data_IF_936727351353
#
_entry.id   IF_936727351353
#
_cell.length_a   1.000
_cell.length_b   1.000
_cell.length_c   1.000
_cell.angle_alpha   90.00
_cell.angle_beta   90.00
_cell.angle_gamma   90.00
#
_symmetry.space_group_name_H-M   'P 1'
#
loop_
_entity.id
_entity.type
_entity.pdbx_description
1 polymer ?
#
# COMPACT_ATOMS: atom_id res chain seq x y z
N UNK A 1 -1.28 -20.65 11.40
CA UNK A 1 -1.48 -20.08 12.40
C UNK A 1 -1.43 -18.64 12.92
N UNK A 2 0.10 -18.59 12.59
CA UNK A 2 0.80 -17.05 13.30
C UNK A 2 -0.01 -15.70 12.46
N UNK A 3 -0.04 -16.52 10.90
CA UNK A 3 -0.85 -15.36 10.00
C UNK A 3 -2.39 -15.50 9.95
N UNK A 4 -2.99 -16.21 10.67
CA UNK A 4 -4.68 -15.86 10.95
C UNK A 4 -4.38 -15.24 11.80
N UNK A 5 -3.53 -15.17 13.02
CA UNK A 5 -3.66 -13.95 14.50
C UNK A 5 -3.02 -12.84 14.09
N UNK A 6 -2.49 -12.69 12.90
CA UNK A 6 -2.12 -10.95 12.03
C UNK A 6 -3.45 -11.02 11.65
N UNK A 7 -3.92 -11.96 10.63
CA UNK A 7 -5.31 -11.01 9.79
C UNK A 7 -6.19 -10.89 10.78
N UNK A 8 -6.64 -11.19 12.06
CA UNK A 8 -7.46 -10.60 12.87
C UNK A 8 -7.53 -9.67 13.63
N UNK A 9 -6.05 -9.30 13.73
CA UNK A 9 -5.61 -8.17 14.01
C UNK A 9 -5.46 -6.69 13.74
N UNK A 10 -5.71 -7.08 12.25
CA UNK A 10 -4.68 -6.12 11.09
C UNK A 10 -6.04 -5.38 10.74
N UNK A 11 -6.94 -5.58 10.98
CA UNK A 11 -8.57 -5.12 10.19
C UNK A 11 -8.80 -3.54 11.34
N UNK A 12 -7.76 -3.29 12.03
CA UNK A 12 -7.86 -2.13 13.17
C UNK A 12 -7.16 -0.80 12.42
N UNK A 13 -7.88 -0.64 11.17
CA UNK A 13 -7.19 0.45 10.30
C UNK A 13 -6.46 0.12 8.96
N UNK A 14 -7.25 -0.94 8.55
CA UNK A 14 -6.27 -1.62 7.28
C UNK A 14 -4.72 -1.98 7.44
N UNK A 15 -4.06 -1.82 7.84
CA UNK A 15 -2.75 -2.21 8.14
C UNK A 15 -2.74 -3.63 8.26
N UNK A 16 -2.18 -4.58 7.13
CA UNK A 16 -1.49 -5.83 6.97
C UNK A 16 -0.21 -5.84 7.45
N UNK A 17 0.62 -6.10 8.58
CA UNK A 17 1.75 -6.35 9.00
C UNK A 17 2.49 -7.63 8.05
N UNK A 18 2.82 -7.81 6.76
CA UNK A 18 3.09 -9.16 5.97
C UNK A 18 4.86 -9.06 6.41
N UNK A 19 5.71 -8.50 7.70
CA UNK A 19 6.96 -8.26 8.16
C UNK A 19 7.27 -9.49 8.54
N UNK A 20 5.75 -10.08 9.13
CA UNK A 20 6.43 -11.66 9.82
C UNK A 20 6.50 -12.73 9.24
N UNK A 21 5.99 -12.34 6.95
CA UNK A 21 5.96 -13.76 6.60
C UNK A 21 7.70 -14.03 5.91
N UNK A 22 8.39 -12.75 5.97
CA UNK A 22 9.88 -13.18 5.50
C UNK A 22 10.49 -13.31 6.76
N UNK A 23 10.34 -13.34 7.86
CA UNK A 23 11.11 -14.36 9.36
C UNK A 23 10.72 -15.20 9.50
N UNK A 24 9.37 -15.84 8.88
CA UNK A 24 9.18 -17.04 8.99
C UNK A 24 9.94 -18.24 7.50
N UNK A 25 10.27 -17.59 6.45
CA UNK A 25 10.81 -18.36 5.80
C UNK A 25 12.28 -18.35 5.35
N UNK A 26 12.86 -17.76 6.31
CA UNK A 26 14.43 -17.35 6.57
C UNK A 26 14.98 -18.71 7.50
N UNK A 27 13.99 -18.89 8.25
CA UNK A 27 14.19 -19.95 9.76
C UNK A 27 13.08 -21.24 9.36
N UNK A 28 14.45 -21.78 9.00
CA UNK A 28 13.82 -23.80 8.23
C UNK A 28 13.46 -24.57 9.67
N UNK A 29 13.87 -24.21 10.96
CA UNK A 29 13.34 -24.52 11.61
C UNK A 29 12.16 -23.86 12.47
N UNK A 30 10.90 -24.45 12.66
CA UNK A 30 9.61 -24.26 13.40
C UNK A 30 9.64 -24.16 14.87
N UNK A 31 10.01 -22.80 15.58
CA UNK A 31 10.12 -22.90 16.52
C UNK A 31 8.87 -21.98 17.50
N UNK A 32 8.17 -22.56 18.21
CA UNK A 32 6.61 -22.16 19.01
C UNK A 32 7.16 -21.64 19.92
N UNK A 33 7.00 -19.99 19.89
CA UNK A 33 7.66 -19.18 21.25
C UNK A 33 6.77 -19.27 22.08
N UNK A 34 4.96 -19.66 22.36
CA UNK A 34 4.32 -19.23 22.75
C UNK A 34 2.54 -19.49 22.25
N UNK A 35 1.87 -19.45 23.38
CA UNK A 35 0.67 -19.08 23.03
C UNK A 35 0.11 -17.83 23.43
N UNK A 36 -0.53 -16.96 22.89
CA UNK A 36 -0.59 -15.76 22.58
C UNK A 36 -2.02 -15.52 22.55
N UNK A 37 -2.68 -14.30 23.78
CA UNK A 37 -4.06 -13.84 23.29
C UNK A 37 -3.32 -12.58 21.95
N UNK A 38 -4.14 -12.31 20.96
CA UNK A 38 -4.03 -11.09 20.08
C UNK A 38 -3.47 -10.45 19.93
N UNK A 39 -3.99 -9.40 21.96
CA UNK A 39 -3.01 -8.17 22.08
C UNK A 39 -1.83 -8.19 22.76
N UNK A 40 -1.47 -9.48 23.74
CA UNK A 40 -0.85 -9.86 24.39
C UNK A 40 0.61 -10.34 23.44
N UNK A 41 0.05 -10.80 22.13
CA UNK A 41 0.86 -10.54 20.72
C UNK A 41 1.47 -9.67 20.02
N UNK A 42 0.34 -8.61 20.28
CA UNK A 42 1.33 -7.66 19.55
C UNK A 42 1.49 -6.49 20.61
N UNK A 43 1.30 -6.40 21.28
CA UNK A 43 2.31 -5.79 22.83
C UNK A 43 3.95 -6.32 22.68
N UNK A 44 3.74 -7.30 22.56
CA UNK A 44 4.86 -8.43 22.60
C UNK A 44 6.07 -7.93 21.98
N UNK A 45 5.04 -8.00 20.38
CA UNK A 45 5.91 -7.94 19.26
C UNK A 45 6.28 -7.27 18.15
N UNK A 46 4.85 -6.46 18.43
CA UNK A 46 5.13 -4.55 17.67
C UNK A 46 5.15 -4.11 18.09
N UNK A 47 6.89 -3.26 17.51
CA UNK A 47 7.41 -2.53 18.06
C UNK A 47 7.27 -1.13 17.46
N UNK A 48 5.75 -0.70 17.29
CA UNK A 48 5.01 0.35 16.74
C UNK A 48 3.73 0.64 17.43
N UNK A 49 3.38 1.35 17.95
CA UNK A 49 1.73 2.14 17.98
C UNK A 49 1.13 2.58 17.15
N UNK A 50 0.70 1.13 16.19
CA UNK A 50 -0.07 0.96 14.60
C UNK A 50 -1.29 1.98 14.44
N UNK A 51 -1.79 2.26 15.80
CA UNK A 51 -3.19 3.19 15.83
C UNK A 51 -2.79 5.23 15.73
N UNK A 52 -1.63 5.04 15.39
CA UNK A 52 -0.91 6.25 15.19
C UNK A 52 -0.58 6.36 13.46
N UNK A 53 -0.78 5.46 12.58
CA UNK A 53 -0.60 5.63 11.02
C UNK A 53 -1.78 5.92 10.59
N UNK A 54 -1.48 6.58 9.58
CA UNK A 54 -2.51 7.19 8.95
C UNK A 54 -2.67 6.62 7.37
N UNK A 55 -3.41 6.17 6.38
CA UNK A 55 -4.16 6.05 5.38
C UNK A 55 -3.82 7.43 4.41
N UNK A 56 -3.08 7.73 3.80
CA UNK A 56 -2.61 8.26 2.52
C UNK A 56 -3.08 7.75 1.34
N UNK A 57 -3.87 8.31 0.46
CA UNK A 57 -4.38 7.97 -0.91
C UNK A 57 -3.72 9.26 -2.32
N UNK A 58 -3.96 8.67 -3.17
CA UNK A 58 -3.56 9.06 -4.54
C UNK A 58 -4.78 9.40 -5.38
N UNK A 59 -5.73 9.95 -5.22
CA UNK A 59 -7.23 10.29 -5.70
C UNK A 59 -6.84 11.12 -7.13
N UNK A 60 -6.62 11.64 -7.77
CA UNK A 60 -6.58 12.18 -8.32
C UNK A 60 -8.32 13.17 -9.09
N UNK A 61 -8.78 12.22 -8.92
CA UNK A 61 -10.25 12.57 -8.75
C UNK A 61 -11.14 13.78 -8.30
N UNK A 62 -10.67 13.68 -7.03
CA UNK A 62 -10.93 14.33 -5.92
C UNK A 62 -9.92 15.44 -5.00
N UNK A 63 -10.25 16.37 -4.46
CA UNK A 63 -9.59 17.32 -4.21
C UNK A 63 -8.57 16.66 -3.31
N UNK A 64 -7.47 17.52 -3.07
CA UNK A 64 -6.22 17.10 -1.68
C UNK A 64 -6.36 17.82 -1.19
N UNK A 65 -5.64 17.51 0.22
CA UNK A 65 -5.72 17.68 1.44
C UNK A 65 -6.91 17.95 2.20
N UNK A 66 -7.69 16.80 1.63
CA UNK A 66 -9.15 16.46 1.95
C UNK A 66 -9.09 15.28 2.86
N UNK A 67 -9.96 15.04 3.47
CA UNK A 67 -10.58 13.42 3.99
C UNK A 67 -11.82 12.64 3.29
N UNK A 68 -11.31 11.24 3.10
CA UNK A 68 -12.53 10.76 2.15
C UNK A 68 -12.70 9.39 2.91
N UNK A 69 -13.88 8.90 2.53
CA UNK A 69 -14.24 7.36 3.00
C UNK A 69 -14.88 6.75 2.24
N UNK A 70 -15.01 5.64 2.31
CA UNK A 70 -15.80 4.67 1.16
C UNK A 70 -17.00 4.33 2.31
N UNK A 71 -18.61 4.22 1.71
CA UNK A 71 -19.71 4.17 2.31
C UNK A 71 -19.21 2.60 2.45
N UNK A 72 -19.44 1.89 3.79
CA UNK A 72 -19.18 0.55 3.99
C UNK A 72 -18.26 -0.12 3.85
N UNK A 73 -17.21 0.49 4.07
CA UNK A 73 -15.73 0.13 4.14
C UNK A 73 -15.26 -0.11 5.28
N UNK A 74 -14.40 -1.01 5.73
CA UNK A 74 -14.50 -2.06 6.50
C UNK A 74 -15.18 -3.13 7.66
N UNK A 75 -15.28 -3.98 7.72
CA UNK A 75 -15.76 -5.11 8.30
C UNK A 75 -15.36 -4.96 10.13
N UNK A 76 -15.02 -4.14 10.68
CA UNK A 76 -14.21 -3.91 12.10
C UNK A 76 -15.45 -3.03 12.53
N UNK A 77 -16.08 -3.59 13.57
CA UNK A 77 -16.80 -2.40 14.70
C UNK A 77 -16.04 -1.57 15.16
N UNK A 78 -16.37 -0.16 14.79
CA UNK A 78 -15.42 0.93 15.87
C UNK A 78 -15.12 1.99 15.16
N UNK A 79 -13.57 1.96 14.87
CA UNK A 79 -13.13 3.41 14.12
C UNK A 79 -13.53 3.21 12.56
N UNK A 80 -14.07 4.25 11.51
CA UNK A 80 -14.14 4.05 10.57
C UNK A 80 -12.64 4.25 9.82
N UNK A 81 -12.94 4.11 8.93
CA UNK A 81 -11.53 4.03 7.78
C UNK A 81 -11.38 5.11 7.26
N UNK A 82 -10.30 6.03 7.36
CA UNK A 82 -10.51 7.68 6.49
C UNK A 82 -8.92 7.87 5.55
N UNK A 83 -9.42 8.19 4.66
CA UNK A 83 -8.49 8.44 3.69
C UNK A 83 -7.84 9.90 4.01
N UNK A 84 -6.34 10.06 3.58
CA UNK A 84 -6.08 11.80 3.36
C UNK A 84 -5.86 11.59 2.13
N UNK A 85 -6.16 12.39 1.16
CA UNK A 85 -6.04 12.40 -0.08
C UNK A 85 -4.50 13.55 -0.45
N UNK A 86 -3.46 12.90 -1.49
CA UNK A 86 -2.61 13.93 -1.34
C UNK A 86 -2.02 13.56 -2.43
N UNK A 87 -1.04 14.28 -3.54
CA UNK A 87 -0.49 14.26 -4.98
C UNK A 87 0.41 13.12 -4.66
N UNK A 88 1.14 12.04 -5.29
CA UNK A 88 1.94 11.00 -5.53
C UNK A 88 3.14 10.86 -5.01
N UNK A 89 3.58 12.29 -5.24
CA UNK A 89 4.76 12.93 -4.79
C UNK A 89 4.85 12.89 -3.39
N UNK A 90 3.76 13.09 -2.67
CA UNK A 90 3.79 13.28 -1.07
C UNK A 90 3.61 11.59 -0.89
N UNK A 91 2.95 11.04 -1.30
CA UNK A 91 2.70 9.34 -1.05
C UNK A 91 4.31 8.90 -1.54
N UNK A 92 4.85 9.04 -2.15
CA UNK A 92 6.54 9.06 -2.83
C UNK A 92 7.52 9.20 -1.57
N UNK A 93 7.33 10.53 -0.94
CA UNK A 93 8.27 11.07 -0.34
C UNK A 93 8.10 10.32 1.19
N UNK A 94 6.84 10.05 1.41
CA UNK A 94 6.69 9.69 2.50
C UNK A 94 6.99 7.92 2.73
N UNK A 95 6.69 7.34 1.74
CA UNK A 95 7.07 6.38 1.50
C UNK A 95 8.86 5.85 1.66
N UNK A 96 9.62 7.10 1.00
CA UNK A 96 11.28 6.30 0.73
C UNK A 96 11.55 7.39 2.14
N UNK A 97 11.37 8.31 3.16
CA UNK A 97 11.85 8.57 4.00
C UNK A 97 11.35 7.54 5.20
N UNK A 98 10.20 6.72 5.05
CA UNK A 98 9.48 5.75 6.33
C UNK A 98 11.32 4.46 5.79
N UNK A 99 11.15 4.41 4.55
CA UNK A 99 12.81 3.18 3.92
C UNK A 99 13.68 3.74 4.64
N UNK A 100 13.86 4.74 4.44
CA UNK A 100 15.45 5.62 4.60
C UNK A 100 15.65 5.29 6.23
N UNK A 101 14.51 5.48 7.02
CA UNK A 101 14.68 4.90 8.46
C UNK A 101 14.59 3.51 8.92
N UNK A 102 14.30 2.68 8.00
CA UNK A 102 14.22 1.65 8.16
C UNK A 102 13.53 0.76 8.75
N UNK A 103 11.77 1.47 8.34
CA UNK A 103 10.79 1.03 8.23
C UNK A 103 9.64 0.77 7.14
N UNK A 104 9.35 -0.27 7.09
CA UNK A 104 8.95 -1.18 5.76
C UNK A 104 7.62 -0.40 5.63
N UNK A 105 6.94 -0.09 4.70
CA UNK A 105 5.48 0.41 4.25
C UNK A 105 4.25 -0.18 3.38
N UNK A 106 3.53 -0.15 4.33
CA UNK A 106 2.07 -1.13 3.56
C UNK A 106 1.45 0.10 2.38
N UNK A 107 1.18 -0.91 1.53
CA UNK A 107 0.74 0.21 0.20
C UNK A 107 -0.46 -1.31 -0.60
N UNK A 108 -1.33 -0.32 -1.08
CA UNK A 108 -2.13 -0.20 -1.97
C UNK A 108 -2.42 -0.01 -3.51
N UNK A 109 -2.69 -0.95 -4.20
CA UNK A 109 -2.06 -0.62 -5.60
C UNK A 109 -2.72 -1.77 -6.64
N UNK A 110 -2.99 -1.41 -7.65
CA UNK A 110 -3.69 -2.49 -9.17
C UNK A 110 -2.69 -3.38 -9.52
N UNK A 111 -2.06 -4.60 -9.18
CA UNK A 111 -1.06 -5.69 -9.15
C UNK A 111 -1.17 -5.94 -10.98
N UNK A 112 -2.61 -5.89 -11.48
CA UNK A 112 -3.08 -6.84 -12.52
C UNK A 112 -2.23 -5.77 -13.60
N UNK A 113 -1.79 -4.61 -13.44
CA UNK A 113 -1.24 -3.72 -14.60
C UNK A 113 0.01 -3.57 -15.16
N UNK A 114 0.46 -3.91 -16.03
CA UNK A 114 1.50 -3.90 -16.11
C UNK A 114 2.92 -4.54 -15.60
N UNK A 115 2.79 -6.27 -15.47
CA UNK A 115 3.02 -7.17 -15.01
C UNK A 115 3.66 -8.01 -15.45
N UNK A 116 5.09 -8.63 -15.49
CA UNK A 116 5.46 -9.59 -15.23
C UNK A 116 6.09 -10.64 -14.14
N UNK A 117 4.92 -11.96 -14.11
CA UNK A 117 5.04 -12.79 -12.89
C UNK A 117 6.08 -13.42 -12.89
N UNK A 118 6.46 -14.14 -13.92
CA UNK A 118 7.67 -14.77 -14.21
C UNK A 118 8.87 -14.52 -13.53
N UNK A 119 9.08 -12.69 -13.54
CA UNK A 119 10.84 -11.91 -13.56
C UNK A 119 10.16 -11.02 -11.98
N UNK A 120 8.96 -11.01 -11.66
CA UNK A 120 8.64 -10.48 -10.42
C UNK A 120 8.71 -8.76 -10.62
N UNK A 121 8.21 -8.23 -11.69
CA UNK A 121 8.52 -6.78 -12.21
C UNK A 121 7.35 -6.09 -12.31
N UNK A 122 7.47 -4.68 -12.24
CA UNK A 122 6.29 -4.17 -12.38
C UNK A 122 7.12 -2.67 -12.76
N UNK A 123 6.84 -2.46 -14.58
CA UNK A 123 6.78 -0.94 -15.24
C UNK A 123 5.95 -0.20 -15.65
N UNK A 124 6.09 1.08 -16.03
CA UNK A 124 4.75 1.46 -16.36
C UNK A 124 4.58 0.96 -18.22
N UNK A 125 5.97 0.61 -18.51
CA UNK A 125 5.81 0.45 -20.11
C UNK A 125 6.22 -0.83 -20.36
N UNK A 126 5.76 -1.78 -19.67
CA UNK A 126 6.47 -3.20 -19.86
C UNK A 126 5.65 -3.78 -21.09
N UNK A 127 4.48 -3.75 -21.14
CA UNK A 127 4.33 -4.25 -22.60
C UNK A 127 3.43 -2.97 -23.36
N UNK A 128 3.10 -2.69 -24.89
CA UNK A 128 3.74 -1.52 -25.58
C UNK A 128 2.03 -2.34 -25.83
N UNK A 129 1.06 -2.21 -25.37
CA UNK A 129 -0.30 -2.36 -26.22
C UNK A 129 -0.59 -1.56 -27.13
N UNK A 130 -0.34 -0.09 -27.50
CA UNK A 130 -0.38 0.78 -27.93
C UNK A 130 0.29 0.09 -29.43
N UNK A 131 1.36 -0.52 -29.56
CA UNK A 131 2.47 -0.51 -30.47
C UNK A 131 1.25 -2.12 -31.06
N UNK A 132 0.88 -2.76 -30.47
CA UNK A 132 0.43 -4.29 -30.67
C UNK A 132 -0.97 -3.76 -31.45
N UNK A 133 -1.74 -2.97 -30.82
CA UNK A 133 -3.29 -3.40 -31.43
C UNK A 133 -3.22 -1.62 -31.98
N UNK A 134 -2.67 -0.96 -32.38
CA UNK A 134 -2.51 0.62 -33.42
C UNK A 134 -3.43 1.32 -32.81
N UNK A 135 -3.74 1.54 -31.67
CA UNK A 135 -4.38 3.09 -30.94
C UNK A 135 -4.03 3.07 -29.51
N UNK A 136 -4.17 4.38 -29.60
CA UNK A 136 -3.81 4.96 -28.57
C UNK A 136 -4.30 4.85 -27.27
N UNK A 137 -4.06 4.39 -26.24
CA UNK A 137 -4.35 4.18 -24.53
C UNK A 137 -3.90 4.83 -23.50
N UNK A 138 -3.62 6.17 -24.11
CA UNK A 138 -3.19 7.30 -23.06
C UNK A 138 -4.63 7.77 -22.14
N UNK A 139 -4.80 7.07 -20.76
CA UNK A 139 -5.51 7.19 -20.05
C UNK A 139 -4.80 7.97 -19.07
N UNK A 140 -4.90 8.60 -18.52
CA UNK A 140 -4.48 9.15 -17.00
C UNK A 140 -4.64 8.49 -16.15
N UNK A 141 -4.56 8.79 -14.88
CA UNK A 141 -4.65 7.97 -13.45
C UNK A 141 -6.57 8.14 -13.22
N UNK A 142 -6.55 9.76 -13.24
CA UNK A 142 -7.85 9.75 -13.07
C UNK A 142 -9.04 9.52 -14.39
N UNK A 143 -8.87 9.38 -14.86
CA UNK A 143 -9.66 8.61 -15.92
C UNK A 143 -9.74 7.65 -15.71
N UNK A 144 -8.72 6.35 -15.45
CA UNK A 144 -9.11 4.97 -15.46
C UNK A 144 -9.39 4.42 -13.98
N UNK A 145 -9.54 5.52 -13.32
CA UNK A 145 -10.57 5.58 -12.00
C UNK A 145 -11.86 5.79 -12.31
N UNK A 146 -12.14 6.60 -12.91
CA UNK A 146 -13.47 7.02 -13.34
C UNK A 146 -14.17 5.91 -14.32
N UNK A 147 -13.96 5.19 -15.22
CA UNK A 147 -13.72 4.20 -16.10
C UNK A 147 -13.93 2.88 -15.08
N UNK A 148 -13.37 2.71 -14.07
CA UNK A 148 -13.19 1.54 -13.43
C UNK A 148 -12.19 0.56 -14.17
N UNK A 149 -11.26 0.63 -15.28
CA UNK A 149 -10.07 0.10 -15.59
C UNK A 149 -9.19 0.01 -14.65
N UNK A 150 -9.12 0.92 -13.58
CA UNK A 150 -7.81 0.54 -12.71
C UNK A 150 -9.17 0.87 -10.98
N UNK A 151 -8.12 0.02 -9.93
CA UNK A 151 -8.57 0.09 -8.79
C UNK A 151 -7.74 -0.62 -7.63
N UNK A 152 -7.72 0.03 -6.65
CA UNK A 152 -7.07 -1.12 -5.51
C UNK A 152 -7.50 -2.55 -5.54
N UNK A 153 -6.95 -3.32 -5.95
CA UNK A 153 -6.67 -4.87 -6.05
C UNK A 153 -6.04 -5.38 -5.02
N UNK A 154 -4.86 -5.23 -4.72
CA UNK A 154 -4.03 -5.80 -3.82
C UNK A 154 -3.35 -4.49 -2.99
N UNK A 155 -2.75 -5.69 -1.79
CA UNK A 155 -1.89 -4.58 -1.18
C UNK A 155 -0.68 -5.76 -0.32
N UNK A 156 0.65 -4.63 -0.31
CA UNK A 156 1.83 -5.72 -0.22
C UNK A 156 2.55 -4.61 0.50
N UNK A 157 4.22 -4.81 0.74
CA UNK A 157 4.94 -4.19 1.47
C UNK A 157 6.39 -3.70 0.75
N UNK A 158 6.88 -2.46 0.78
CA UNK A 158 6.95 -1.86 0.17
C UNK A 158 8.25 -2.36 1.84
N UNK A 159 9.61 -3.03 1.21
CA UNK A 159 10.30 -3.17 2.36
C UNK A 159 12.29 -3.04 1.60
N UNK A 160 12.07 -1.81 0.54
CA UNK A 160 13.71 -0.98 0.01
C UNK A 160 13.31 -0.40 -1.24
N UNK A 161 14.21 0.56 -1.11
CA UNK A 161 14.06 1.67 -2.25
C UNK A 161 15.52 1.28 -3.05
N UNK A 162 15.45 1.48 -4.46
CA UNK A 162 16.99 1.91 -4.86
C UNK A 162 16.94 3.53 -5.06
N UNK A 163 17.32 4.13 -4.56
CA UNK A 163 17.61 5.97 -4.55
C UNK A 163 19.17 6.26 -5.54
N UNK A 164 18.23 7.46 -6.36
CA UNK A 164 20.12 7.57 -7.16
C UNK A 164 20.83 8.65 -6.26
N UNK A 165 21.63 9.00 -6.67
CA UNK A 165 23.08 10.16 -5.58
C UNK A 165 22.12 11.42 -5.46
N UNK A 166 21.00 12.11 -6.82
CA UNK A 166 20.26 12.82 -6.38
C UNK A 166 18.85 12.89 -5.33
N UNK A 167 18.89 11.82 -4.82
CA UNK A 167 17.85 11.77 -4.06
C UNK A 167 16.29 10.91 -4.66
N UNK A 168 16.31 11.21 -5.92
CA UNK A 168 15.06 10.21 -7.01
C UNK A 168 15.13 8.81 -6.82
N UNK A 169 13.83 8.25 -6.40
CA UNK A 169 13.46 6.64 -6.20
C UNK A 169 13.75 6.29 -7.61
N UNK A 170 15.11 5.41 -8.10
CA UNK A 170 15.01 4.22 -9.42
C UNK A 170 13.43 2.93 -9.30
N UNK A 171 13.66 2.55 -8.01
CA UNK A 171 12.83 1.50 -7.93
C UNK A 171 12.23 1.26 -6.58
N UNK A 172 11.78 0.38 -6.12
CA UNK A 172 11.05 -0.25 -5.13
C UNK A 172 11.15 -1.68 -4.75
N UNK A 173 11.32 -2.48 -3.95
CA UNK A 173 11.56 -3.65 -3.53
C UNK A 173 10.22 -4.05 -2.79
N UNK A 174 9.48 -4.55 -3.04
CA UNK A 174 8.32 -5.01 -2.59
C UNK A 174 8.46 -6.28 -2.26
N UNK A 175 7.77 -6.94 -0.86
CA UNK A 175 7.25 -8.12 -0.76
C UNK A 175 5.90 -8.52 -0.33
N UNK A 176 5.80 -9.56 -1.62
CA UNK A 176 4.24 -10.36 -1.97
C UNK A 176 3.80 -11.44 -1.04
N UNK A 177 2.38 -11.26 -1.18
CA UNK A 177 2.08 -12.54 -0.17
C UNK A 177 2.16 -13.53 -1.02
N UNK A 178 1.88 -13.99 -2.37
CA UNK A 178 2.28 -14.82 -3.26
C UNK A 178 3.25 -16.00 -2.86
N UNK A 179 4.08 -16.07 -1.80
CA UNK A 179 5.04 -16.88 -1.35
C UNK A 179 6.48 -17.05 -2.05
N UNK A 180 7.06 -17.83 -1.83
CA UNK A 180 8.51 -17.72 -2.57
C UNK A 180 8.82 -18.63 -4.09
N UNK A 181 7.92 -18.93 -4.27
CA UNK A 181 7.78 -19.53 -5.79
C UNK A 181 7.84 -18.83 -6.91
N UNK A 182 7.41 -17.56 -6.20
CA UNK A 182 6.96 -16.19 -7.34
C UNK A 182 8.24 -15.01 -7.30
N UNK A 183 8.12 -14.93 -8.76
CA UNK A 183 9.99 -13.71 -8.48
C UNK A 183 11.45 -13.63 -7.87
N UNK A 184 11.73 -13.37 -7.03
CA UNK A 184 13.19 -13.67 -6.04
C UNK A 184 12.45 -14.03 -4.98
N UNK A 185 12.05 -15.01 -4.68
CA UNK A 185 11.59 -15.65 -3.54
C UNK A 185 10.45 -15.25 -2.74
N UNK A 186 9.64 -14.35 -3.27
CA UNK A 186 8.85 -13.74 -2.83
C UNK A 186 8.87 -11.98 -2.77
N UNK A 187 10.21 -11.46 -3.42
CA UNK A 187 10.17 -10.08 -3.79
C UNK A 187 9.89 -9.53 -4.89
N UNK A 188 9.57 -8.43 -5.47
CA UNK A 188 9.20 -8.20 -6.52
C UNK A 188 10.55 -6.61 -6.63
N UNK A 189 10.47 -6.14 -8.08
CA UNK A 189 10.90 -5.04 -8.17
C UNK A 189 9.71 -4.24 -8.89
N UNK A 190 9.48 -2.68 -8.42
CA UNK A 190 8.59 -2.27 -9.34
C UNK A 190 9.03 -0.61 -9.85
N UNK A 191 9.26 -0.66 -10.77
CA UNK A 191 9.61 0.40 -11.04
C UNK A 191 8.77 2.20 -10.40
N UNK A 192 9.58 3.20 -10.34
CA UNK A 192 9.41 4.31 -9.79
C UNK A 192 7.78 5.11 -10.66
N UNK A 193 7.86 4.62 -12.35
CA UNK A 193 7.23 5.53 -12.89
C UNK A 193 6.06 4.54 -12.84
N UNK A 194 6.24 3.09 -12.28
CA UNK A 194 4.35 2.43 -11.99
C UNK A 194 3.94 2.72 -10.86
N UNK A 195 4.86 2.97 -9.94
CA UNK A 195 4.29 3.87 -8.54
C UNK A 195 3.39 4.97 -8.91
N UNK A 196 3.62 5.87 -9.52
CA UNK A 196 2.37 6.65 -9.73
C UNK A 196 1.50 6.43 -10.68
N UNK A 197 1.22 5.77 -11.52
CA UNK A 197 0.60 5.44 -12.19
C UNK A 197 -0.78 4.01 -10.85
N UNK A 198 0.15 3.70 -10.33
CA UNK A 198 -0.92 2.19 -10.14
C UNK A 198 -0.84 1.95 -8.49
N UNK A 199 0.05 2.97 -7.77
CA UNK A 199 -0.11 3.02 -5.98
C UNK A 199 -0.93 3.78 -6.07
N UNK A 200 -2.30 3.69 -5.00
CA UNK A 200 -3.04 4.18 -4.75
C UNK A 200 -2.78 4.74 -3.14
N UNK A 201 -2.45 4.25 -2.39
CA UNK A 201 -2.51 3.77 -0.83
C UNK A 201 -1.60 3.61 -0.17
N UNK A 202 -1.08 4.33 1.10
CA UNK A 202 0.46 4.29 1.78
C UNK A 202 -0.44 4.22 2.97
N UNK A 203 0.24 3.20 4.15
CA UNK A 203 -0.12 3.59 5.20
C UNK A 203 1.32 4.28 6.34
N UNK A 204 1.52 5.71 6.75
CA UNK A 204 2.43 5.88 7.13
C UNK A 204 2.34 6.79 8.40
N UNK A 205 3.35 6.92 9.80
CA UNK A 205 2.93 7.46 10.60
C UNK A 205 3.09 9.68 10.17
N UNK A 206 1.98 10.09 10.25
CA UNK A 206 1.98 11.11 10.46
C UNK A 206 2.70 12.10 10.03
N UNK A 207 4.32 11.97 10.95
CA UNK A 207 5.22 12.64 11.00
C UNK A 207 6.02 12.21 9.39
N UNK A 208 6.27 12.02 8.95
CA UNK A 208 6.71 11.48 7.56
C UNK A 208 5.71 12.70 6.55
N UNK A 209 4.65 12.95 6.74
CA UNK A 209 3.68 13.94 5.91
C UNK A 209 4.43 15.14 6.53
N UNK A 210 4.38 16.45 4.73
CA UNK A 210 4.42 17.54 5.00
C UNK A 210 3.08 17.96 6.13
N UNK A 211 3.80 19.20 6.81
CA UNK A 211 2.88 20.54 8.01
C UNK A 211 1.35 19.88 7.32
N UNK A 212 1.13 20.51 5.98
CA UNK A 212 -0.16 20.98 5.65
C UNK A 212 -1.12 19.81 5.58
N UNK A 213 -0.42 18.51 4.96
CA UNK A 213 -1.41 17.48 5.34
C UNK A 213 -1.61 16.72 7.00
N UNK A 214 -0.78 16.81 7.52
CA UNK A 214 -0.44 16.97 9.29
C UNK A 214 -1.71 17.59 9.38
N UNK A 215 -1.93 19.02 9.16
CA UNK A 215 -3.07 19.95 9.83
C UNK A 215 -4.34 19.23 9.45
N UNK A 216 -4.38 18.84 8.15
CA UNK A 216 -5.58 17.78 7.45
C UNK A 216 -6.32 16.79 7.62
N UNK A 217 -5.29 16.09 8.63
CA UNK A 217 -5.91 14.90 9.39
C UNK A 217 -6.21 15.25 10.87
N UNK A 218 -6.36 16.64 11.14
CA UNK A 218 -7.23 16.89 12.38
C UNK A 218 -8.50 17.59 11.61
N UNK A 219 -9.17 17.64 10.33
CA UNK A 219 -10.38 18.18 10.16
C UNK A 219 -11.53 16.96 10.72
N UNK A 220 -12.53 17.62 10.99
CA UNK A 220 -13.77 16.48 11.47
C UNK A 220 -14.36 16.22 10.25
N UNK A 221 -14.21 16.88 9.07
CA UNK A 221 -15.30 17.09 7.73
C UNK A 221 -14.43 15.74 6.83
N UNK A 222 -15.18 14.45 6.71
CA UNK A 222 -14.75 13.31 5.87
C UNK A 222 -16.14 13.19 5.27
N UNK A 223 -15.19 13.52 3.72
CA UNK A 223 -16.41 12.98 2.52
C UNK A 223 -16.48 11.97 2.25
N UNK A 224 -17.74 11.14 2.37
CA UNK A 224 -18.18 9.53 1.85
C UNK A 224 -18.35 9.76 0.45
N UNK A 225 -17.57 8.38 0.06
CA UNK A 225 -17.21 7.80 -1.53
C UNK A 225 -18.45 6.81 -1.73
N UNK A 226 -19.16 6.24 -3.03
CA UNK A 226 -20.46 5.46 -2.62
C UNK A 226 -19.42 3.97 -2.38
N UNK A 227 -20.26 3.17 -1.91
CA UNK A 227 -19.56 1.71 -1.91
C UNK A 227 -19.11 0.75 -3.00
N UNK A 228 -19.31 1.64 -4.40
CA UNK A 228 -18.34 0.85 -5.41
C UNK A 228 -17.11 1.97 -5.55
N UNK A 229 -17.08 2.64 -4.84
CA UNK A 229 -15.77 3.43 -5.39
C UNK A 229 -14.60 2.43 -5.55
N UNK A 230 -13.88 2.89 -6.56
CA UNK A 230 -12.52 2.15 -6.55
C UNK A 230 -11.51 1.75 -5.31
N UNK A 231 -11.48 3.16 -4.74
CA UNK A 231 -10.71 3.21 -3.61
C UNK A 231 -10.87 2.31 -2.11
N UNK A 232 -12.60 1.66 -2.48
CA UNK A 232 -12.60 0.78 -1.39
C UNK A 232 -12.69 -0.64 -2.26
N UNK A 233 -12.27 -0.98 -3.40
CA UNK A 233 -11.97 -2.40 -3.96
C UNK A 233 -11.16 -3.68 -2.74
N UNK A 234 -10.11 -3.27 -2.19
CA UNK A 234 -9.19 -3.72 -1.40
C UNK A 234 -9.99 -4.28 0.10
N UNK A 235 -11.06 -3.75 0.72
CA UNK A 235 -12.11 -4.19 1.29
C UNK A 235 -13.09 -4.78 0.89
N UNK A 236 -13.38 -5.73 -0.47
CA UNK A 236 -14.36 -6.70 -0.92
C UNK A 236 -14.00 -7.91 -0.54
#
# INVERSE_FOLDING_TARGET
>A
MLAQVLEQHVLIGGIVIIAVSAWAQVIKDFHRAGTYAPQEFAEEYLPADLSEYVCVVNDPRNAYGELYTVEYLGNVAGKRVTYLNAPVEVLRDAARASIEDGQPVWFGCDTDQQSDDEHGVWAKHLHDYEAFYGVEMDLDKAQRLRLHESMMTHAMVFTGADIAEGGAVQSWRVENSWGPKKADKGFWTMADDWFDEFVFEIAVHPSRLPEQYQAALKSDSVTTLPAWDPMGALAR
#
